data_IF_914578526365
#
_entry.id   IF_914578526365
#
_cell.length_a   1.000
_cell.length_b   1.000
_cell.length_c   1.000
_cell.angle_alpha   90.00
_cell.angle_beta   90.00
_cell.angle_gamma   90.00
#
_symmetry.space_group_name_H-M   'P 1'
#
loop_
_entity.id
_entity.type
_entity.pdbx_description
1 polymer ?
#
# COMPACT_ATOMS: atom_id res chain seq x y z
N UNK A 1 32.29 9.87 -10.53
CA UNK A 1 31.74 9.07 -11.08
C UNK A 1 30.20 9.13 -10.82
N UNK A 2 29.79 9.18 -11.86
CA UNK A 2 27.50 9.67 -12.12
C UNK A 2 27.43 8.06 -11.93
N UNK A 3 26.31 7.70 -11.74
CA UNK A 3 25.48 7.25 -11.24
C UNK A 3 24.47 6.66 -12.45
N UNK A 4 25.04 5.13 -13.37
CA UNK A 4 24.86 4.89 -14.42
C UNK A 4 23.33 5.28 -14.78
N UNK A 5 22.62 4.85 -16.10
CA UNK A 5 21.66 4.86 -16.48
C UNK A 5 20.70 3.84 -15.79
N UNK A 6 21.97 2.52 -16.08
CA UNK A 6 21.69 1.22 -15.60
C UNK A 6 20.88 1.05 -14.19
N UNK A 7 22.23 1.34 -13.68
CA UNK A 7 22.20 1.34 -11.93
C UNK A 7 20.68 1.90 -11.20
N UNK A 8 20.38 3.07 -12.57
CA UNK A 8 19.06 3.58 -12.20
C UNK A 8 17.49 3.16 -12.13
N UNK A 9 18.05 2.27 -13.25
CA UNK A 9 16.85 1.46 -13.70
C UNK A 9 17.16 0.54 -12.96
N UNK A 10 17.63 -0.41 -12.10
CA UNK A 10 18.06 -1.84 -11.28
C UNK A 10 17.36 -0.79 -10.24
N UNK A 11 17.73 0.26 -9.19
CA UNK A 11 17.44 0.32 -8.38
C UNK A 11 15.67 0.60 -8.77
N UNK A 12 14.67 1.02 -9.60
CA UNK A 12 13.76 1.48 -10.01
C UNK A 12 12.55 0.03 -9.55
N UNK A 13 13.59 -0.54 -10.22
CA UNK A 13 12.83 -2.24 -10.23
C UNK A 13 13.32 -2.76 -9.13
N UNK A 14 14.36 -2.55 -8.52
CA UNK A 14 14.48 -3.38 -7.00
C UNK A 14 13.14 -2.92 -6.23
N UNK A 15 13.02 -1.31 -6.35
CA UNK A 15 12.12 -0.81 -6.03
C UNK A 15 10.62 -0.97 -5.67
N UNK A 16 10.08 -0.92 -7.57
CA UNK A 16 9.13 -1.43 -7.75
C UNK A 16 8.56 -3.48 -7.36
N UNK A 17 9.48 -3.88 -7.35
CA UNK A 17 9.73 -5.20 -6.75
C UNK A 17 9.27 -5.68 -5.16
N UNK A 18 9.86 -4.77 -4.64
CA UNK A 18 9.55 -5.12 -3.26
C UNK A 18 8.43 -4.10 -2.80
N UNK A 19 8.10 -2.81 -3.34
CA UNK A 19 6.37 -2.96 -2.90
C UNK A 19 5.24 -3.55 -3.17
N UNK A 20 5.71 -4.57 -4.58
CA UNK A 20 4.83 -5.15 -4.98
C UNK A 20 4.57 -6.86 -4.47
N UNK A 21 6.17 -7.42 -3.66
CA UNK A 21 6.06 -8.02 -2.36
C UNK A 21 5.38 -7.44 -1.18
N UNK A 22 5.25 -6.18 -0.87
CA UNK A 22 5.09 -5.88 0.64
C UNK A 22 3.44 -5.77 0.54
N UNK A 23 2.70 -5.41 -0.55
CA UNK A 23 1.39 -5.33 -1.06
C UNK A 23 0.72 -6.82 -0.99
N UNK A 24 1.53 -7.83 -1.85
CA UNK A 24 1.15 -9.26 -1.63
C UNK A 24 0.90 -9.91 -0.54
N UNK A 25 1.90 -9.67 0.45
CA UNK A 25 2.34 -9.93 1.99
C UNK A 25 0.97 -9.30 2.47
N UNK A 26 0.86 -8.16 2.44
CA UNK A 26 -0.54 -7.67 3.18
C UNK A 26 -1.62 -8.09 3.12
N UNK A 27 -2.52 -8.23 1.98
CA UNK A 27 -3.27 -8.14 1.54
C UNK A 27 -3.77 -9.13 0.02
N UNK A 28 -2.38 -9.05 -1.07
CA UNK A 28 -3.12 -9.83 -2.36
C UNK A 28 -3.77 -8.56 -3.29
N UNK A 29 -3.34 -8.31 -4.30
CA UNK A 29 -4.00 -6.96 -4.91
C UNK A 29 -3.53 -7.18 -6.00
N UNK A 30 -3.75 -6.14 -7.65
CA UNK A 30 -3.29 -6.09 -8.49
C UNK A 30 -2.39 -5.04 -8.68
N UNK A 31 -1.23 -4.81 -7.57
CA UNK A 31 -0.19 -3.65 -7.74
C UNK A 31 0.68 -3.68 -8.97
N UNK A 32 -0.35 -2.03 -9.19
CA UNK A 32 -0.38 -1.22 -10.73
C UNK A 32 1.37 -0.62 -11.30
N UNK A 33 2.14 -0.12 -9.79
CA UNK A 33 3.42 0.50 -10.28
C UNK A 33 3.45 2.00 -9.54
N UNK A 34 3.40 2.61 -10.62
CA UNK A 34 3.93 4.33 -10.45
C UNK A 34 2.73 5.03 -11.97
N UNK A 35 1.94 5.47 -11.09
CA UNK A 35 1.24 6.61 -12.48
C UNK A 35 2.31 7.99 -13.06
N UNK A 36 1.94 8.49 -14.07
CA UNK A 36 2.52 9.66 -14.37
C UNK A 36 2.73 10.75 -13.66
N UNK A 37 1.39 10.98 -12.33
CA UNK A 37 1.72 12.13 -11.89
C UNK A 37 2.69 11.57 -10.61
N UNK A 38 3.25 10.63 -10.59
CA UNK A 38 3.86 10.24 -9.45
C UNK A 38 3.55 9.05 -8.50
N UNK A 39 2.22 9.62 -8.24
CA UNK A 39 1.31 8.45 -7.32
C UNK A 39 1.61 7.14 -7.40
N UNK A 40 2.35 6.23 -6.47
CA UNK A 40 1.65 4.71 -6.45
C UNK A 40 0.20 3.87 -6.31
N UNK A 41 0.25 2.96 -7.04
CA UNK A 41 -1.20 2.87 -6.51
C UNK A 41 -1.24 1.06 -6.79
N UNK A 42 -2.08 0.96 -6.22
CA UNK A 42 -2.81 -0.59 -6.71
C UNK A 42 -4.56 -0.96 -6.45
N UNK A 43 -4.85 -1.77 -7.72
CA UNK A 43 -6.45 -1.89 -7.95
C UNK A 43 -6.89 -3.00 -6.86
N UNK A 44 -7.83 -2.66 -6.13
CA UNK A 44 -8.90 -4.22 -5.49
C UNK A 44 -9.78 -4.14 -6.28
N UNK A 45 -10.41 -5.24 -6.32
CA UNK A 45 -11.43 -6.27 -6.60
C UNK A 45 -11.73 -5.96 -8.31
N UNK A 46 -12.58 -6.57 -8.61
CA UNK A 46 -12.98 -6.56 -10.82
C UNK A 46 -14.22 -5.76 -10.70
N UNK A 47 -14.73 -5.78 -11.98
CA UNK A 47 -15.76 -4.84 -12.58
C UNK A 47 -16.03 -3.46 -12.04
N UNK A 48 -17.66 -3.28 -11.57
CA UNK A 48 -18.09 -1.57 -11.09
C UNK A 48 -17.46 -1.76 -9.52
N UNK A 49 -16.96 -2.55 -8.74
CA UNK A 49 -16.38 -2.82 -7.43
C UNK A 49 -15.01 -2.66 -7.18
N UNK A 50 -14.51 -1.84 -8.82
CA UNK A 50 -13.10 -1.42 -8.53
C UNK A 50 -12.51 -0.46 -7.58
N UNK A 51 -11.79 -0.53 -6.65
CA UNK A 51 -10.98 0.54 -6.40
C UNK A 51 -9.28 0.75 -5.98
N UNK A 52 -9.06 2.04 -6.56
CA UNK A 52 -8.07 1.96 -6.95
C UNK A 52 -7.36 3.03 -5.48
N UNK A 53 -6.25 2.53 -4.91
CA UNK A 53 -5.80 2.98 -3.89
C UNK A 53 -4.84 3.79 -4.68
N UNK A 54 -4.52 5.27 -4.10
CA UNK A 54 -3.16 5.98 -4.63
C UNK A 54 -2.82 6.77 -3.54
N UNK A 55 -1.25 6.57 -3.44
CA UNK A 55 -0.24 7.12 -2.40
C UNK A 55 0.49 7.52 -2.71
N UNK A 56 1.04 8.76 -2.10
CA UNK A 56 2.22 9.77 -2.43
C UNK A 56 3.65 8.84 -2.35
N UNK A 57 3.48 8.16 -1.43
CA UNK A 57 5.12 6.66 -0.79
C UNK A 57 4.04 5.84 -1.18
N UNK A 58 5.33 5.19 -1.32
CA UNK A 58 5.24 3.88 -1.30
C UNK A 58 5.15 2.74 0.08
N UNK A 59 5.39 3.42 1.19
CA UNK A 59 4.98 3.29 2.52
C UNK A 59 3.73 3.16 2.67
N UNK A 60 3.49 5.07 2.47
CA UNK A 60 1.59 5.20 2.62
C UNK A 60 0.76 3.99 1.12
N UNK A 61 0.82 3.86 0.88
CA UNK A 61 0.29 2.80 -0.03
C UNK A 61 -0.05 1.50 0.58
N UNK A 62 1.32 1.03 1.04
CA UNK A 62 1.13 -0.19 1.76
C UNK A 62 0.20 -0.26 3.21
N UNK A 63 0.57 0.72 4.03
CA UNK A 63 -0.15 1.13 5.10
C UNK A 63 -1.75 1.67 4.73
N UNK A 64 -2.31 1.72 4.14
CA UNK A 64 -3.52 2.19 3.26
C UNK A 64 -4.20 0.51 2.95
N UNK A 65 -3.28 0.15 2.19
CA UNK A 65 -3.96 -1.68 1.48
C UNK A 65 -3.54 -2.35 2.73
N UNK A 66 -2.83 -2.36 4.03
CA UNK A 66 -2.56 -3.18 4.87
C UNK A 66 -4.46 -3.01 5.74
N UNK A 67 -5.00 -1.94 6.04
CA UNK A 67 -6.20 -1.26 7.06
C UNK A 67 -7.49 -1.82 5.60
N UNK A 68 -7.26 -1.95 4.61
CA UNK A 68 -8.31 -1.96 3.36
C UNK A 68 -8.97 -3.47 3.91
N UNK A 69 -8.59 -4.14 4.56
CA UNK A 69 -9.37 -4.85 4.88
C UNK A 69 -9.02 -5.80 6.11
N UNK A 70 -10.08 -6.41 7.22
CA UNK A 70 -9.54 -6.99 8.15
C UNK A 70 -7.99 -8.25 7.67
N UNK A 71 -7.21 -8.05 8.56
CA UNK A 71 -6.49 -8.85 8.67
C UNK A 71 -6.90 -10.70 8.92
N UNK A 72 -8.02 -10.20 10.02
CA UNK A 72 -8.01 -11.62 10.69
C UNK A 72 -9.34 -12.38 9.58
N UNK A 73 -10.66 -11.85 9.37
CA UNK A 73 -11.70 -12.45 8.67
C UNK A 73 -11.96 -12.01 7.35
N UNK A 74 -10.54 -11.00 6.53
CA UNK A 74 -10.38 -10.89 4.96
C UNK A 74 -11.74 -9.58 4.11
N UNK A 75 -12.89 -9.05 5.44
CA UNK A 75 -13.91 -8.17 4.95
C UNK A 75 -13.37 -7.20 4.96
N UNK A 76 -14.19 -6.12 3.98
CA UNK A 76 -13.41 -5.02 3.84
C UNK A 76 -13.46 -3.59 4.92
N UNK A 77 -12.82 -2.94 5.88
CA UNK A 77 -13.09 -2.49 6.91
C UNK A 77 -13.88 -0.64 6.93
N UNK A 78 -14.21 -0.98 5.15
CA UNK A 78 -14.93 0.39 5.14
C UNK A 78 -16.59 -0.02 5.49
N UNK A 79 -16.80 -1.03 5.89
CA UNK A 79 -17.84 -2.21 6.18
C UNK A 79 -18.50 -1.94 7.93
N UNK A 80 -16.68 -1.37 8.34
CA UNK A 80 -16.95 -1.50 9.86
C UNK A 80 -17.28 -0.17 10.76
N UNK A 81 -17.90 -0.34 11.63
CA UNK A 81 -18.65 0.61 12.54
C UNK A 81 -17.75 1.70 12.81
N UNK A 82 -17.08 2.98 11.84
CA UNK A 82 -16.06 3.94 12.56
C UNK A 82 -16.96 4.49 13.63
N UNK A 83 -17.76 3.93 14.57
CA UNK A 83 -18.41 4.51 16.13
C UNK A 83 -18.82 2.87 16.91
N UNK A 84 -17.83 2.94 18.03
CA UNK A 84 -18.21 2.16 19.12
C UNK A 84 -19.40 2.31 19.90
N UNK A 85 -21.01 1.85 19.67
CA UNK A 85 -21.70 1.67 20.45
C UNK A 85 -23.00 0.71 19.49
N UNK A 86 -23.13 -0.31 19.94
CA UNK A 86 -24.27 -1.16 19.44
C UNK A 86 -23.74 -2.44 18.46
N UNK A 87 -24.61 -3.45 18.60
CA UNK A 87 -24.06 -4.80 17.74
C UNK A 87 -24.57 -4.08 16.28
N UNK A 88 -23.99 -4.22 15.06
CA UNK A 88 -24.63 -4.66 13.96
C UNK A 88 -22.97 -5.59 12.88
N UNK A 89 -22.73 -6.27 12.69
CA UNK A 89 -22.36 -6.70 11.57
C UNK A 89 -21.94 -5.79 10.04
N UNK A 90 -20.74 -6.46 9.72
CA UNK A 90 -20.50 -5.89 8.15
C UNK A 90 -21.32 -5.87 6.82
N UNK A 91 -22.26 -4.97 6.42
CA UNK A 91 -23.29 -4.78 5.99
C UNK A 91 -22.86 -5.81 4.81
N UNK A 92 -23.56 -7.11 4.39
CA UNK A 92 -23.59 -8.18 3.47
C UNK A 92 -23.05 -9.73 3.78
N UNK A 93 -21.98 -9.11 4.30
CA UNK A 93 -21.97 -10.77 5.26
C UNK A 93 -21.47 -10.90 6.81
N UNK A 94 -21.82 -11.61 7.65
CA UNK A 94 -21.59 -12.58 8.89
C UNK A 94 -19.84 -12.49 9.16
N UNK A 95 -19.03 -11.44 9.10
CA UNK A 95 -18.29 -11.03 9.64
C UNK A 95 -18.38 -11.34 11.28
N UNK A 96 -18.01 -12.23 11.66
CA UNK A 96 -17.34 -12.72 13.39
C UNK A 96 -16.82 -11.76 14.06
N UNK A 97 -15.61 -11.23 13.40
CA UNK A 97 -14.43 -10.40 14.04
C UNK A 97 -15.54 -9.38 14.59
N UNK A 98 -14.89 -8.67 15.83
CA UNK A 98 -15.59 -8.26 16.95
C UNK A 98 -14.85 -6.64 16.74
N UNK A 99 -13.58 -6.89 16.01
CA UNK A 99 -12.37 -5.53 15.71
C UNK A 99 -13.05 -4.76 15.02
N UNK A 100 -13.46 -3.54 15.54
CA UNK A 100 -13.68 -1.79 15.11
C UNK A 100 -12.63 -1.54 13.99
N UNK A 101 -12.98 -0.58 12.89
CA UNK A 101 -11.94 0.21 12.13
C UNK A 101 -10.88 0.49 13.13
N UNK A 102 -11.42 1.35 13.78
CA UNK A 102 -10.09 2.15 14.97
C UNK A 102 -9.02 1.07 15.23
N UNK A 103 -9.53 -0.03 15.57
CA UNK A 103 -8.56 -1.11 16.40
C UNK A 103 -7.92 -2.11 15.05
N UNK A 104 -8.88 -2.40 13.63
CA UNK A 104 -7.84 -2.60 12.73
C UNK A 104 -6.67 -2.06 12.87
N UNK A 105 -7.24 -0.45 11.99
CA UNK A 105 -5.81 0.99 11.97
C UNK A 105 -4.92 0.40 12.89
N UNK A 106 -5.00 0.68 14.18
CA UNK A 106 -4.26 0.77 15.07
C UNK A 106 -3.01 -0.46 14.92
N UNK A 107 -3.71 -1.88 15.00
CA UNK A 107 -2.78 -2.77 15.06
C UNK A 107 -2.30 -3.20 13.44
N UNK A 108 -2.81 -3.03 12.13
CA UNK A 108 -2.46 -3.50 11.07
C UNK A 108 -1.84 -2.10 10.49
N UNK A 109 -1.55 -0.82 10.44
CA UNK A 109 -1.07 0.43 10.09
C UNK A 109 0.22 0.32 10.81
N UNK A 110 0.70 -0.65 11.69
CA UNK A 110 2.03 -0.44 12.18
C UNK A 110 3.25 -1.35 11.04
N UNK A 111 4.19 -1.02 11.59
CA UNK A 111 5.70 -1.40 10.36
C UNK A 111 5.54 -2.77 11.36
N UNK A 112 5.33 -2.59 12.51
CA UNK A 112 5.80 -4.64 12.85
C UNK A 112 4.52 -5.60 12.61
N UNK A 113 3.38 -4.94 12.14
CA UNK A 113 2.29 -6.27 11.81
C UNK A 113 2.85 -6.21 10.45
N UNK A 114 3.27 -5.09 9.69
CA UNK A 114 3.07 -5.50 8.25
C UNK A 114 4.66 -6.66 7.80
N UNK A 115 5.59 -6.14 8.97
CA UNK A 115 6.85 -6.73 9.03
C UNK A 115 6.79 -8.42 8.94
N UNK A 116 6.02 -8.79 9.72
CA UNK A 116 5.19 -10.04 10.17
C UNK A 116 5.14 -10.44 8.77
N UNK A 117 3.85 -9.87 8.29
CA UNK A 117 3.12 -10.30 7.60
C UNK A 117 4.07 -10.78 6.04
N UNK A 118 5.45 -9.99 6.19
CA UNK A 118 6.53 -10.13 4.99
C UNK A 118 6.94 -10.89 4.91
N UNK A 119 7.11 -11.85 6.31
CA UNK A 119 8.24 -12.52 6.55
C UNK A 119 9.47 -11.62 6.67
N UNK A 120 9.94 -9.78 7.13
CA UNK A 120 10.86 -9.69 7.58
C UNK A 120 11.07 -9.11 8.59
N UNK A 121 12.27 -7.99 8.85
CA UNK A 121 12.10 -7.18 10.29
C UNK A 121 12.05 -6.00 9.72
N UNK A 122 12.02 -5.61 10.60
CA UNK A 122 10.84 -3.61 10.84
C UNK A 122 11.92 -3.04 9.96
N UNK A 123 13.99 -3.49 10.31
CA UNK A 123 14.50 -2.60 9.45
C UNK A 123 14.31 -2.63 8.02
N UNK A 124 14.18 -3.90 7.67
CA UNK A 124 14.14 -4.69 6.17
C UNK A 124 12.83 -4.36 5.50
N UNK A 125 11.52 -3.78 6.19
CA UNK A 125 10.29 -3.72 5.26
C UNK A 125 10.81 -2.73 4.66
N UNK A 126 10.85 -1.52 4.77
CA UNK A 126 11.20 -0.34 3.73
C UNK A 126 12.48 0.33 3.38
N UNK A 127 13.61 -0.61 3.70
CA UNK A 127 14.72 -0.70 3.08
C UNK A 127 14.97 -0.26 1.76
N UNK A 128 15.59 0.29 1.14
CA UNK A 128 15.62 0.55 -0.04
C UNK A 128 14.51 0.90 -0.99
N UNK A 129 13.35 1.39 -0.18
CA UNK A 129 12.24 2.12 -0.83
C UNK A 129 12.17 3.54 -0.88
N UNK A 130 12.31 4.38 -1.77
CA UNK A 130 12.41 5.65 -1.69
C UNK A 130 10.92 5.98 -1.22
N UNK A 131 10.90 7.64 -0.86
CA UNK A 131 9.78 8.56 -0.73
C UNK A 131 9.46 9.39 -2.18
N UNK A 132 8.69 10.47 -2.05
CA UNK A 132 8.21 10.98 -3.35
C UNK A 132 9.58 11.46 -4.40
N UNK A 133 9.85 10.92 -5.09
CA UNK A 133 11.19 10.97 -5.78
C UNK A 133 10.07 12.60 -6.62
N UNK A 134 10.62 14.00 -6.17
CA UNK A 134 10.49 15.16 -6.89
C UNK A 134 11.06 14.79 -7.77
N UNK A 135 10.45 14.46 -9.34
CA UNK A 135 11.26 13.98 -10.78
C UNK A 135 11.54 15.89 -10.68
N UNK A 136 12.48 15.96 -10.48
CA UNK A 136 13.23 17.63 -10.97
C UNK A 136 12.59 17.95 -12.57
N UNK A 137 11.58 18.51 -12.39
CA UNK A 137 11.28 18.95 -13.91
C UNK A 137 13.01 19.88 -14.47
N UNK A 138 13.46 19.22 -15.40
CA UNK A 138 14.37 19.63 -16.18
C UNK A 138 14.24 18.99 -17.66
N UNK A 139 12.99 19.62 -17.60
CA UNK A 139 13.15 20.00 -19.49
C UNK A 139 12.91 21.31 -19.14
N UNK A 140 13.79 22.54 -19.62
CA UNK A 140 14.04 22.65 -21.02
C UNK A 140 15.52 23.45 -21.13
N UNK A 141 16.42 23.01 -21.28
CA UNK A 141 17.39 24.13 -22.07
C UNK A 141 17.61 23.37 -23.15
N UNK A 142 16.97 23.63 -23.97
CA UNK A 142 17.19 23.34 -25.55
C UNK A 142 16.29 24.46 -26.73
N UNK A 143 16.19 25.70 -26.82
CA UNK A 143 15.74 26.60 -27.83
C UNK A 143 16.52 27.84 -27.44
N UNK A 144 17.51 28.88 -28.22
CA UNK A 144 18.07 28.64 -29.23
C UNK A 144 18.77 30.27 -28.89
#
# INVERSE_FOLDING_TARGET
MGESVWDIIDRYKAEYDKVKRLLRAVRGGRFRGRKPNGKWWVRFGSGRATLDLLADTPEELVRQAAVFRCGDCGHKTTGHRRKSKEEASCVGVSCTCKATQAEIIAKQSTTAWIAERAGLTERELFRGVRGPTSIVSSVEDAHG
#
